data_IF_058678448160
#
_entry.id   IF_058678448160
#
_cell.length_a   1.000
_cell.length_b   1.000
_cell.length_c   1.000
_cell.angle_alpha   90.00
_cell.angle_beta   90.00
_cell.angle_gamma   90.00
#
_symmetry.space_group_name_H-M   'P 1'
#
loop_
_entity.id
_entity.type
_entity.pdbx_description
1 polymer ?
#
# COMPACT_ATOMS: atom_id res chain seq x y z
N UNK A 1 -22.12 -6.22 5.54
CA UNK A 1 -20.91 -4.87 5.44
C UNK A 1 -20.53 -5.70 4.33
N UNK A 2 -20.58 -5.12 3.24
CA UNK A 2 -20.10 -5.67 1.98
C UNK A 2 -18.73 -5.38 1.25
N UNK A 3 -17.88 -6.42 1.65
CA UNK A 3 -16.62 -6.30 1.32
C UNK A 3 -16.23 -5.70 0.23
N UNK A 4 -15.67 -4.78 -0.15
CA UNK A 4 -14.78 -4.25 -1.13
C UNK A 4 -14.33 -5.11 -2.19
N UNK A 5 -14.96 -5.35 -3.45
CA UNK A 5 -14.50 -6.58 -4.47
C UNK A 5 -13.03 -5.68 -5.47
N UNK A 6 -12.44 -6.37 -5.99
CA UNK A 6 -11.54 -6.34 -6.68
C UNK A 6 -11.39 -7.58 -7.93
N UNK A 7 -12.00 -7.39 -9.12
CA UNK A 7 -11.88 -8.29 -10.35
C UNK A 7 -12.60 -9.90 -9.47
N UNK A 8 -13.80 -9.62 -8.53
CA UNK A 8 -14.76 -11.01 -8.45
C UNK A 8 -13.39 -10.89 -6.43
N UNK A 9 -12.38 -10.79 -6.25
CA UNK A 9 -11.98 -11.01 -5.11
C UNK A 9 -12.06 -10.13 -3.63
N UNK A 10 -12.75 -10.49 -3.32
CA UNK A 10 -12.28 -9.40 -1.47
C UNK A 10 -10.96 -8.83 -1.35
N UNK A 11 -11.16 -7.40 -1.47
CA UNK A 11 -9.54 -6.45 -1.14
C UNK A 11 -8.91 -7.17 -0.26
N UNK A 12 -8.93 -7.64 1.17
CA UNK A 12 -8.52 -8.52 2.09
C UNK A 12 -7.75 -9.68 1.96
N UNK A 13 -8.09 -10.49 0.55
CA UNK A 13 -7.87 -11.51 0.49
C UNK A 13 -7.29 -11.61 -1.06
N UNK A 14 -7.19 -10.06 -1.50
CA UNK A 14 -5.59 -10.25 -2.41
C UNK A 14 -4.63 -11.05 -3.18
N UNK A 15 -4.08 -11.76 -3.60
CA UNK A 15 -3.39 -12.22 -3.84
C UNK A 15 -2.16 -11.50 -3.61
N UNK A 16 -1.26 -10.87 -2.81
CA UNK A 16 0.06 -10.01 -2.77
C UNK A 16 1.03 -11.28 -2.60
N UNK A 17 2.11 -11.69 -2.99
CA UNK A 17 2.67 -13.02 -3.06
C UNK A 17 4.15 -12.14 -3.52
N UNK A 18 4.23 -11.32 -4.96
CA UNK A 18 5.72 -10.27 -4.67
C UNK A 18 5.27 -9.21 -5.57
N UNK A 19 6.03 -8.35 -5.17
CA UNK A 19 5.87 -6.75 -4.87
C UNK A 19 7.40 -6.38 -5.84
N UNK A 20 7.40 -5.42 -6.62
CA UNK A 20 8.38 -4.96 -6.95
C UNK A 20 8.19 -3.49 -7.76
N UNK A 21 9.58 -2.96 -8.17
CA UNK A 21 9.41 -1.19 -8.43
C UNK A 21 9.95 -1.43 -9.41
N UNK A 22 9.31 -1.28 -10.79
CA UNK A 22 9.81 -1.62 -12.58
C UNK A 22 10.41 0.02 -12.72
N UNK A 23 9.67 0.75 -12.22
CA UNK A 23 10.23 2.77 -11.94
C UNK A 23 10.35 3.12 -11.63
N UNK A 24 11.63 3.16 -10.68
CA UNK A 24 12.14 3.90 -9.68
C UNK A 24 12.09 5.18 -8.80
N UNK A 25 11.41 5.80 -10.12
CA UNK A 25 11.90 7.53 -10.52
C UNK A 25 10.57 8.06 -9.73
N UNK A 26 9.26 6.88 -10.19
CA UNK A 26 7.63 7.82 -9.60
C UNK A 26 7.39 7.57 -8.17
N UNK A 27 8.92 7.18 -7.30
CA UNK A 27 9.20 7.14 -5.48
C UNK A 27 9.87 8.43 -5.53
N UNK A 28 10.60 9.41 -6.43
CA UNK A 28 11.28 10.35 -6.40
C UNK A 28 9.86 11.54 -6.23
N UNK A 29 9.07 11.41 -5.38
CA UNK A 29 7.93 12.65 -5.33
C UNK A 29 8.65 14.08 -5.19
N UNK A 30 9.62 14.19 -4.43
CA UNK A 30 10.31 15.79 -4.52
C UNK A 30 9.99 16.10 -5.69
N UNK A 31 10.37 15.90 -7.20
CA UNK A 31 10.91 16.18 -8.50
C UNK A 31 9.23 16.51 -8.85
N UNK A 32 8.18 16.31 -8.29
CA UNK A 32 6.70 16.49 -8.37
C UNK A 32 6.28 17.65 -7.69
N UNK A 33 6.77 17.20 -5.99
CA UNK A 33 5.68 18.20 -4.65
C UNK A 33 6.95 18.65 -4.00
N UNK A 34 7.60 19.76 -4.18
CA UNK A 34 8.46 20.07 -3.01
C UNK A 34 8.84 19.95 -1.65
N UNK A 35 9.70 19.29 -0.68
CA UNK A 35 9.27 18.72 0.51
C UNK A 35 8.91 17.50 0.20
N UNK A 36 8.42 16.74 -0.30
CA UNK A 36 8.11 15.37 -0.29
C UNK A 36 9.33 15.17 -0.06
N UNK A 37 9.10 13.83 0.64
CA UNK A 37 10.17 12.60 1.37
C UNK A 37 10.26 11.78 -0.27
N UNK A 38 11.42 11.48 -0.64
CA UNK A 38 11.40 10.46 -1.54
C UNK A 38 11.92 9.32 -0.83
N UNK A 39 10.77 8.22 -1.51
CA UNK A 39 11.05 6.70 -0.49
C UNK A 39 11.73 5.78 -1.68
N UNK A 40 12.86 4.71 -1.28
CA UNK A 40 13.52 3.97 -1.69
C UNK A 40 12.46 2.56 -1.71
N UNK A 41 13.10 1.89 -3.34
CA UNK A 41 12.35 0.76 -3.55
C UNK A 41 12.04 -0.10 -2.41
N UNK A 42 12.97 -0.41 -1.61
CA UNK A 42 13.06 -1.67 -0.57
C UNK A 42 12.06 -1.17 0.68
N UNK A 43 12.47 0.21 0.74
CA UNK A 43 11.02 0.45 1.75
C UNK A 43 9.54 0.67 1.35
N UNK A 44 9.43 1.22 -0.12
CA UNK A 44 7.97 0.61 -0.55
C UNK A 44 7.43 -0.75 -0.48
N UNK A 45 8.11 -2.03 -0.77
CA UNK A 45 8.27 -2.84 -1.09
C UNK A 45 8.19 -3.69 0.70
N UNK A 46 8.61 -3.33 1.41
CA UNK A 46 8.59 -3.40 2.88
C UNK A 46 7.18 -3.53 3.13
N UNK A 47 6.64 -1.75 2.70
CA UNK A 47 4.89 -1.70 3.75
C UNK A 47 3.93 -2.48 2.71
N UNK A 48 4.42 -2.25 1.52
CA UNK A 48 3.68 -3.29 0.37
C UNK A 48 3.30 -5.06 0.90
N UNK A 49 4.57 -4.99 1.41
CA UNK A 49 4.42 -6.76 1.81
C UNK A 49 3.90 -6.98 3.44
N UNK A 50 4.32 -5.84 4.27
CA UNK A 50 3.54 -5.92 5.62
C UNK A 50 2.51 -7.21 5.99
N UNK A 51 2.75 -7.86 6.83
CA UNK A 51 1.59 -8.71 6.81
C UNK A 51 -0.20 -8.14 7.91
N UNK A 52 0.70 -7.07 8.02
CA UNK A 52 -0.35 -6.17 9.23
C UNK A 52 -1.24 -4.92 8.40
N UNK A 53 -0.66 -4.91 6.82
CA UNK A 53 -1.18 -3.51 6.01
C UNK A 53 -2.75 -4.05 5.89
N UNK A 54 -3.25 -2.07 5.71
CA UNK A 54 -4.83 -2.14 5.27
C UNK A 54 -4.80 -2.34 3.67
N UNK A 55 -5.24 -2.80 3.35
CA UNK A 55 -5.95 -2.35 1.79
C UNK A 55 -6.89 -2.33 0.91
N UNK A 56 -7.01 -1.23 0.21
CA UNK A 56 -8.44 -0.67 -0.09
C UNK A 56 -8.28 -0.71 -1.56
N UNK A 57 -9.44 -0.55 -2.46
CA UNK A 57 -9.14 -0.07 -3.62
C UNK A 57 -8.71 1.72 -3.54
N UNK A 58 -7.32 1.93 -4.49
CA UNK A 58 -7.21 3.61 -4.43
C UNK A 58 -8.65 4.12 -5.00
N UNK A 59 -8.63 5.47 -4.51
CA UNK A 59 -10.08 5.89 -4.74
C UNK A 59 -9.84 6.69 -5.75
N UNK A 60 -8.47 7.08 -6.18
CA UNK A 60 -8.18 7.98 -7.45
C UNK A 60 -8.08 7.51 -8.66
N UNK A 61 -8.13 6.05 -8.70
CA UNK A 61 -7.98 5.01 -9.39
C UNK A 61 -9.20 5.34 -10.80
N UNK A 62 -8.84 5.95 -11.35
CA UNK A 62 -9.94 5.94 -12.97
C UNK A 62 -10.15 4.59 -13.37
N UNK A 63 -9.55 3.58 -13.80
CA UNK A 63 -9.78 2.32 -14.11
C UNK A 63 -10.01 1.42 -13.23
N UNK A 64 -10.34 1.34 -11.85
CA UNK A 64 -10.35 1.15 -10.55
C UNK A 64 -9.05 -0.50 -10.53
N UNK A 65 -8.00 -0.49 -11.14
CA UNK A 65 -7.42 -1.09 -11.35
C UNK A 65 -6.22 -1.19 -9.63
N UNK A 66 -6.30 0.14 -9.34
CA UNK A 66 -5.27 0.45 -8.40
C UNK A 66 -5.85 0.31 -6.92
N UNK A 67 -4.78 -0.41 -6.36
CA UNK A 67 -5.12 -0.73 -4.84
C UNK A 67 -3.82 0.14 -3.63
N UNK A 68 -4.34 0.38 -3.00
CA UNK A 68 -4.26 1.23 -2.28
C UNK A 68 -3.69 0.50 -0.58
N UNK A 69 -2.11 0.35 -0.43
CA UNK A 69 -2.27 -0.77 0.83
C UNK A 69 -0.82 0.50 1.76
N UNK A 70 -1.49 0.21 3.13
CA UNK A 70 -0.98 1.04 4.49
C UNK A 70 -0.27 0.34 5.38
N UNK A 71 1.01 0.03 4.92
CA UNK A 71 1.86 -0.28 5.77
C UNK A 71 2.88 -0.09 6.15
N UNK A 72 3.76 -0.79 7.19
CA UNK A 72 5.11 -0.31 7.77
C UNK A 72 6.12 -0.52 7.31
N UNK A 73 6.96 -0.02 6.79
CA UNK A 73 8.58 0.20 6.48
C UNK A 73 9.37 -0.20 7.77
N UNK A 74 10.35 -1.20 8.34
CA UNK A 74 11.40 -1.35 9.05
C UNK A 74 12.71 0.33 8.69
N UNK A 75 13.46 -0.12 6.61
CA UNK A 75 14.40 0.55 6.25
C UNK A 75 13.87 2.23 6.51
N UNK A 76 12.32 2.72 6.91
CA UNK A 76 12.82 4.25 7.24
C UNK A 76 11.86 4.19 8.64
N UNK A 77 11.54 3.16 8.92
CA UNK A 77 10.60 3.32 10.26
C UNK A 77 9.54 4.22 10.39
N UNK A 78 8.50 3.96 9.46
CA UNK A 78 7.50 4.93 8.97
C UNK A 78 6.25 3.88 8.35
N UNK A 79 5.32 4.06 9.04
CA UNK A 79 3.78 3.65 7.81
C UNK A 79 4.03 4.30 7.08
N UNK A 80 3.73 3.25 5.37
CA UNK A 80 3.68 4.38 3.99
C UNK A 80 2.75 4.14 3.74
N UNK A 81 2.00 4.69 2.07
CA UNK A 81 0.81 4.75 1.61
C UNK A 81 1.72 3.98 0.44
N UNK A 82 1.38 3.28 0.03
CA UNK A 82 1.63 2.37 -1.48
C UNK A 82 0.54 2.43 -2.48
N UNK A 83 0.58 3.09 -3.67
CA UNK A 83 -0.15 2.59 -4.78
C UNK A 83 0.40 1.58 -5.68
N UNK A 84 -0.17 0.45 -5.64
CA UNK A 84 0.10 -0.54 -6.38
C UNK A 84 -0.87 -1.01 -7.91
N UNK A 85 -0.71 -1.82 -8.93
CA UNK A 85 -1.24 -2.26 -10.07
C UNK A 85 -0.98 -3.83 -10.06
N UNK A 86 -2.33 -4.31 -10.58
CA UNK A 86 -1.53 -6.10 -10.49
C UNK A 86 -0.58 -6.03 -11.92
N UNK A 87 0.38 -7.21 -12.28
CA UNK A 87 0.97 -7.56 -13.17
C UNK A 87 -0.67 -7.95 -14.35
N UNK A 88 -1.39 -8.85 -13.62
CA UNK A 88 -2.59 -9.77 -14.58
C UNK A 88 -3.88 -9.24 -13.83
N UNK A 89 -4.75 -9.00 -14.59
CA UNK A 89 -6.01 -9.25 -14.64
C UNK A 89 -7.11 -10.71 -14.82
N UNK A 90 -7.45 -11.23 -13.22
CA UNK A 90 -7.38 -11.04 -12.09
C UNK A 90 -5.78 -11.35 -11.80
N UNK A 91 -5.87 -10.83 -10.24
CA UNK A 91 -4.65 -10.71 -10.01
C UNK A 91 -4.30 -11.77 -9.76
N UNK A 92 -2.63 -12.60 -9.98
CA UNK A 92 -2.40 -13.61 -9.39
C UNK A 92 -1.46 -13.74 -8.32
N UNK A 93 -0.72 -12.59 -8.10
CA UNK A 93 -0.37 -12.67 -7.22
C UNK A 93 1.33 -11.44 -7.17
N UNK A 94 1.53 -11.22 -8.43
CA UNK A 94 2.35 -10.07 -8.54
C UNK A 94 1.66 -8.16 -8.72
N UNK A 95 2.87 -7.91 -8.07
CA UNK A 95 2.40 -6.48 -7.84
C UNK A 95 3.44 -5.20 -7.92
N UNK A 96 2.57 -4.07 -9.12
CA UNK A 96 3.62 -3.27 -9.32
C UNK A 96 3.51 -1.75 -8.95
N UNK A 97 4.59 -1.29 -7.74
CA UNK A 97 4.92 -0.16 -7.05
C UNK A 97 4.42 0.86 -8.02
N UNK A 98 3.68 1.69 -8.21
CA UNK A 98 3.22 2.74 -8.92
C UNK A 98 3.84 3.92 -8.19
N UNK A 99 3.67 4.18 -6.97
CA UNK A 99 4.33 5.09 -6.06
C UNK A 99 4.28 5.27 -4.48
N UNK A 100 4.74 5.63 -3.96
CA UNK A 100 4.36 5.31 -2.13
C UNK A 100 4.94 7.15 -1.37
N UNK A 101 4.03 7.14 -0.08
CA UNK A 101 4.47 8.27 0.80
C UNK A 101 4.42 7.98 2.04
N UNK A 102 4.63 8.74 2.44
CA UNK A 102 4.33 8.29 4.46
C UNK A 102 2.57 8.68 4.55
N UNK A 103 2.39 7.77 5.53
CA UNK A 103 1.08 7.87 5.98
C UNK A 103 0.74 9.37 6.82
N UNK A 104 -0.38 9.93 6.37
CA UNK A 104 -1.08 10.76 7.71
C UNK A 104 -1.68 9.93 8.94
N UNK A 105 -1.76 11.09 9.84
CA UNK A 105 -2.28 10.62 11.06
C UNK A 105 -3.32 9.44 11.36
N UNK A 106 -4.45 10.14 10.27
CA UNK A 106 -5.48 9.03 10.06
C UNK A 106 -5.29 7.71 10.25
N UNK A 107 -4.59 7.35 8.79
CA UNK A 107 -4.16 6.15 8.53
C UNK A 107 -3.32 5.16 9.58
N UNK A 108 -2.36 6.32 9.68
CA UNK A 108 -1.44 5.85 11.34
C UNK A 108 -2.42 4.77 12.21
N UNK A 109 -3.14 6.25 12.98
CA UNK A 109 -4.18 5.29 14.28
C UNK A 109 -5.21 4.24 13.77
N UNK A 110 -5.79 4.31 12.28
CA UNK A 110 -6.43 3.14 12.06
C UNK A 110 -5.59 2.20 11.86
N UNK A 111 -4.14 1.75 11.63
CA UNK A 111 -3.54 0.68 11.48
C UNK A 111 -3.03 0.11 12.67
N UNK A 112 -2.85 1.15 13.64
CA UNK A 112 -2.84 0.78 15.40
C UNK A 112 -3.97 0.61 16.06
N UNK A 113 -5.12 0.50 15.17
CA UNK A 113 -6.48 0.58 15.94
C UNK A 113 -6.86 -0.68 16.87
N UNK A 114 -6.03 -2.27 15.79
CA UNK A 114 -6.82 -3.45 15.96
C UNK A 114 -5.13 -4.10 17.57
N UNK A 115 -4.42 -3.20 17.33
CA UNK A 115 -3.43 -3.26 19.07
C UNK A 115 -4.04 -2.60 20.41
N UNK A 116 -4.43 -1.59 19.93
CA UNK A 116 -5.45 -1.59 21.42
C UNK A 116 -6.60 -2.01 21.75
N UNK A 117 -7.16 -3.06 20.28
CA UNK A 117 -8.51 -3.67 20.92
C UNK A 117 -7.97 -5.10 21.98
N UNK A 118 -7.00 -5.41 21.19
CA UNK A 118 -6.28 -6.92 21.99
C UNK A 118 -5.47 -6.19 23.45
N UNK A 119 -4.85 -4.94 23.54
CA UNK A 119 -4.22 -5.07 24.69
C UNK A 119 -5.41 -4.86 26.06
N UNK A 120 -6.94 -4.19 25.72
CA UNK A 120 -8.40 -4.02 26.13
C UNK A 120 -8.71 -5.77 26.81
N UNK A 121 -8.14 -6.62 26.33
CA UNK A 121 -9.05 -7.66 26.46
C UNK A 121 -8.49 -8.65 27.67
#
# INVERSE_FOLDING_TARGET
>A
MQHEVYDGIPVPELPIHEVDVPEPLHLRRSLRYPGALDIEPEAAIEAAMDPRALIAKDPKSRTGEAVRVVGYSATVNKLLVVVMLPDEHPPDGLWHVATAWPAERRLRDAYWAEDREEESR
#
